data_IF_884070551097
#
_entry.id   IF_884070551097
#
_cell.length_a   1.000
_cell.length_b   1.000
_cell.length_c   1.000
_cell.angle_alpha   90.00
_cell.angle_beta   90.00
_cell.angle_gamma   90.00
#
_symmetry.space_group_name_H-M   'P 1'
#
loop_
_entity.id
_entity.type
_entity.pdbx_description
1 polymer ?
#
# COMPACT_ATOMS: atom_id res chain seq x y z
N UNK A 1 13.57 12.27 -12.52
CA UNK A 1 12.89 12.64 -11.51
C UNK A 1 13.22 12.20 -9.99
N UNK A 2 13.15 12.89 -9.04
CA UNK A 2 13.57 12.87 -7.55
C UNK A 2 12.32 12.42 -7.43
N UNK A 3 12.04 11.51 -6.28
CA UNK A 3 11.29 10.81 -5.17
C UNK A 3 11.46 11.10 -3.88
N UNK A 4 10.74 11.80 -3.24
CA UNK A 4 11.00 12.46 -2.12
C UNK A 4 9.51 13.06 -1.41
N UNK A 5 8.67 12.22 -1.77
CA UNK A 5 7.21 12.38 -1.17
C UNK A 5 7.02 11.80 -0.10
N UNK A 6 8.03 10.82 0.29
CA UNK A 6 7.96 9.71 1.42
C UNK A 6 9.51 9.34 1.60
N UNK A 7 9.90 9.48 2.77
CA UNK A 7 11.57 9.06 3.69
C UNK A 7 11.55 7.73 3.24
N UNK A 8 12.26 7.36 2.19
CA UNK A 8 12.42 5.88 1.92
C UNK A 8 14.06 6.19 1.76
N UNK A 9 15.06 4.94 2.40
CA UNK A 9 16.05 4.52 2.52
C UNK A 9 15.57 3.57 0.63
N UNK A 10 16.97 3.86 0.08
CA UNK A 10 17.29 2.99 -1.23
C UNK A 10 17.25 1.76 -0.88
N UNK A 11 17.66 0.76 0.18
CA UNK A 11 17.00 -0.34 0.46
C UNK A 11 15.32 -0.55 0.72
N UNK A 12 15.04 0.51 1.35
CA UNK A 12 13.15 0.15 1.27
C UNK A 12 12.67 0.23 -0.27
N UNK A 13 13.09 1.35 -1.00
CA UNK A 13 12.73 1.20 -2.18
C UNK A 13 12.94 0.20 -3.31
N UNK A 14 14.11 -0.64 -2.85
CA UNK A 14 14.14 -1.67 -3.71
C UNK A 14 13.07 -3.15 -3.42
N UNK A 15 12.82 -3.00 -2.24
CA UNK A 15 12.06 -3.85 -1.83
C UNK A 15 10.24 -3.74 -1.89
N UNK A 16 9.90 -2.45 -2.55
CA UNK A 16 8.54 -2.03 -3.39
C UNK A 16 8.46 -3.10 -4.41
N UNK A 17 7.37 -3.42 -4.57
CA UNK A 17 6.81 -4.32 -5.77
C UNK A 17 6.18 -3.35 -6.77
N UNK A 18 6.36 -3.62 -8.14
CA UNK A 18 5.76 -2.90 -9.47
C UNK A 18 5.08 -2.16 -9.26
N UNK A 19 3.78 -2.42 -8.30
CA UNK A 19 2.41 -1.94 -8.57
C UNK A 19 2.61 -0.85 -7.00
N UNK A 20 3.02 -0.63 -6.34
CA UNK A 20 3.66 0.17 -4.80
C UNK A 20 4.86 1.36 -5.44
N UNK A 21 5.38 0.89 -6.27
CA UNK A 21 6.44 1.54 -7.35
C UNK A 21 5.98 2.62 -8.26
N UNK A 22 4.83 2.34 -8.74
CA UNK A 22 3.89 3.17 -9.65
C UNK A 22 2.83 4.01 -8.75
N UNK A 23 2.49 3.34 -7.66
CA UNK A 23 1.84 4.64 -6.68
C UNK A 23 2.34 5.69 -5.95
N UNK A 24 3.86 5.48 -5.72
CA UNK A 24 5.11 6.16 -5.74
C UNK A 24 5.20 7.19 -6.46
N UNK A 25 5.23 6.96 -7.48
CA UNK A 25 5.75 7.39 -8.89
C UNK A 25 4.57 8.73 -8.67
N UNK A 26 3.15 8.19 -8.89
CA UNK A 26 1.94 9.10 -9.20
C UNK A 26 1.74 9.89 -8.27
N UNK A 27 2.33 9.42 -6.82
CA UNK A 27 2.12 10.77 -5.41
C UNK A 27 3.30 11.51 -6.01
N UNK A 28 4.07 11.60 -6.14
CA UNK A 28 5.44 12.29 -6.86
C UNK A 28 4.86 13.33 -7.97
N UNK A 29 4.26 13.02 -8.54
CA UNK A 29 3.81 13.61 -9.60
C UNK A 29 2.64 14.50 -9.68
N UNK A 30 2.19 14.08 -8.80
CA UNK A 30 0.90 15.07 -7.79
C UNK A 30 1.60 16.14 -6.87
N UNK A 31 2.31 15.90 -6.28
CA UNK A 31 3.18 16.32 -5.16
C UNK A 31 3.89 17.56 -5.81
N UNK A 32 4.39 17.44 -7.40
CA UNK A 32 5.25 18.21 -8.47
C UNK A 32 4.33 19.52 -8.88
N UNK A 33 2.95 18.82 -9.11
CA UNK A 33 2.45 19.46 -9.82
C UNK A 33 1.40 20.30 -8.69
N UNK A 34 1.33 20.16 -7.57
CA UNK A 34 1.13 21.32 -6.55
C UNK A 34 1.95 22.41 -6.28
N UNK A 35 3.25 21.95 -6.17
CA UNK A 35 4.21 22.78 -5.74
C UNK A 35 4.64 23.89 -7.34
N UNK A 36 4.00 23.48 -8.47
CA UNK A 36 4.40 24.01 -9.53
C UNK A 36 3.13 24.95 -9.69
N UNK A 37 1.95 24.42 -9.31
CA UNK A 37 0.59 25.10 -9.43
C UNK A 37 0.58 26.56 -7.92
N UNK A 38 1.00 26.62 -7.06
CA UNK A 38 1.50 27.07 -5.92
C UNK A 38 2.79 28.06 -6.51
N UNK A 39 3.68 27.64 -6.92
CA UNK A 39 4.63 29.06 -7.17
C UNK A 39 4.25 29.69 -8.64
N UNK A 40 3.14 29.02 -9.38
CA UNK A 40 2.72 29.79 -10.99
C UNK A 40 1.77 31.02 -9.98
N UNK A 41 0.76 30.36 -8.63
CA UNK A 41 -0.12 31.35 -7.86
C UNK A 41 0.75 32.77 -7.62
N UNK A 42 1.71 32.41 -7.00
CA UNK A 42 2.74 33.53 -6.33
C UNK A 42 2.86 33.99 -7.11
N UNK A 43 3.78 34.04 -8.83
CA UNK A 43 4.19 34.92 -9.72
C UNK A 43 3.37 35.69 -10.39
N UNK A 44 2.00 35.11 -10.52
CA UNK A 44 0.61 35.80 -11.03
C UNK A 44 -0.22 37.15 -10.08
N UNK A 45 -0.03 36.74 -8.55
CA UNK A 45 0.05 37.44 -8.14
C UNK A 45 1.12 38.67 -7.78
N UNK A 46 2.09 38.26 -7.78
CA UNK A 46 3.21 39.15 -7.79
C UNK A 46 3.21 40.23 -9.02
N UNK A 47 2.52 39.90 -10.27
CA UNK A 47 2.71 40.53 -11.16
C UNK A 47 1.44 41.45 -11.42
N UNK A 48 0.42 40.93 -11.10
CA UNK A 48 -1.32 41.53 -10.19
C UNK A 48 -0.48 43.17 -9.38
N UNK A 49 0.14 42.45 -8.79
CA UNK A 49 0.50 43.29 -7.08
C UNK A 49 1.50 44.74 -8.03
N UNK A 50 2.38 44.01 -9.06
CA UNK A 50 2.76 44.84 -9.69
C UNK A 50 2.55 46.00 -10.38
N UNK A 51 1.50 45.49 -11.26
CA UNK A 51 0.60 46.54 -12.03
C UNK A 51 -0.30 47.46 -11.51
N UNK A 52 -0.48 47.27 -10.06
CA UNK A 52 -1.32 47.91 -9.23
C UNK A 52 -0.41 48.59 -8.10
N UNK A 53 0.93 48.68 -8.49
CA UNK A 53 1.96 49.77 -7.91
C UNK A 53 2.38 49.33 -6.17
N UNK A 54 1.62 47.93 -5.80
CA UNK A 54 1.70 47.45 -4.39
C UNK A 54 2.30 46.20 -4.31
N UNK A 55 3.34 45.64 -5.25
CA UNK A 55 4.18 44.59 -5.14
C UNK A 55 5.14 44.25 -3.58
N UNK A 56 5.22 45.48 -3.19
CA UNK A 56 6.43 45.09 -2.00
C UNK A 56 5.43 45.26 -0.93
N UNK A 57 3.70 45.13 -0.68
CA UNK A 57 3.29 45.50 0.61
C UNK A 57 3.48 44.31 1.29
N UNK A 58 3.15 44.14 2.53
CA UNK A 58 3.12 43.01 3.46
C UNK A 58 1.83 41.76 2.49
N UNK A 59 0.75 42.33 2.23
CA UNK A 59 -0.09 41.37 1.48
C UNK A 59 0.50 40.58 0.64
N UNK A 60 1.62 40.68 -0.25
CA UNK A 60 1.78 39.84 -0.91
C UNK A 60 2.68 38.47 0.34
N UNK A 61 3.58 39.21 0.83
CA UNK A 61 3.81 38.67 1.94
C UNK A 61 3.28 37.23 2.51
N UNK A 62 2.46 37.85 2.99
CA UNK A 62 1.41 36.80 3.89
C UNK A 62 0.65 36.04 2.98
N UNK A 63 0.08 36.15 1.75
CA UNK A 63 -0.64 35.47 0.37
C UNK A 63 0.32 34.66 0.30
N UNK A 64 1.99 35.30 0.06
CA UNK A 64 2.63 34.06 -0.66
C UNK A 64 2.69 32.99 0.42
N UNK A 65 3.48 33.02 1.72
CA UNK A 65 3.02 32.18 2.89
C UNK A 65 2.16 31.78 2.93
N UNK A 66 0.60 32.10 2.79
CA UNK A 66 -0.85 31.51 2.74
C UNK A 66 -0.96 30.48 2.00
N UNK A 67 -0.38 30.15 0.97
CA UNK A 67 -0.19 29.58 -0.59
C UNK A 67 0.91 28.50 -0.27
N UNK A 68 1.73 28.75 0.48
CA UNK A 68 3.03 27.62 0.59
C UNK A 68 2.41 26.88 1.95
N UNK A 69 1.49 27.17 2.64
CA UNK A 69 0.92 26.42 3.45
C UNK A 69 -0.01 25.36 3.00
N UNK A 70 -0.78 26.29 2.36
CA UNK A 70 -2.06 25.36 1.45
C UNK A 70 -1.29 24.71 0.40
N UNK A 71 -0.42 24.57 0.25
CA UNK A 71 0.20 23.57 -0.82
C UNK A 71 0.86 22.54 0.03
N UNK A 72 1.29 22.86 1.14
CA UNK A 72 2.48 21.61 2.16
C UNK A 72 1.07 20.81 2.81
N UNK A 73 -0.13 21.25 3.02
CA UNK A 73 -1.24 20.20 3.46
C UNK A 73 -1.62 19.75 2.09
N UNK A 74 -1.63 20.29 1.21
CA UNK A 74 -2.16 19.49 -0.23
C UNK A 74 -1.00 17.82 -0.22
N UNK A 75 0.44 18.87 0.25
CA UNK A 75 1.11 17.49 0.05
C UNK A 75 1.24 16.67 1.01
N UNK A 76 0.79 16.67 2.23
CA UNK A 76 0.68 15.95 3.63
C UNK A 76 -0.75 15.49 3.30
N UNK A 77 -1.67 15.58 2.37
CA UNK A 77 -2.78 14.72 2.17
C UNK A 77 -2.37 14.02 1.47
N UNK A 78 -1.47 14.15 0.11
CA UNK A 78 -1.06 13.22 -1.16
C UNK A 78 -0.61 12.29 -0.58
N UNK A 79 0.54 12.10 0.88
CA UNK A 79 1.32 11.78 1.28
C UNK A 79 0.96 10.35 2.44
N UNK A 80 -0.81 11.12 2.94
CA UNK A 80 -1.27 10.25 3.57
C UNK A 80 -2.30 9.53 3.52
N UNK A 81 -2.71 9.50 1.99
CA UNK A 81 -3.19 8.79 1.06
C UNK A 81 -2.27 8.06 0.26
N UNK A 82 -0.97 8.18 0.14
CA UNK A 82 -0.10 7.11 -0.10
C UNK A 82 0.06 6.56 0.72
N UNK A 83 0.38 6.47 1.77
CA UNK A 83 1.43 5.92 2.90
C UNK A 83 -0.16 5.09 3.29
N UNK A 84 -1.33 5.71 3.06
CA UNK A 84 -2.63 4.05 3.32
C UNK A 84 -2.95 3.46 2.09
N UNK A 85 -2.91 3.57 0.85
CA UNK A 85 -2.77 2.77 -0.06
C UNK A 85 -1.50 2.05 -0.26
N UNK A 86 -0.31 2.07 0.65
CA UNK A 86 0.65 1.36 0.34
C UNK A 86 0.39 -0.07 1.04
N UNK A 87 -0.24 1.25 3.22
CA UNK A 87 -0.19 0.03 3.71
C UNK A 87 -1.74 -0.84 3.34
N UNK A 88 -2.42 -0.73 2.59
CA UNK A 88 -3.41 -1.19 2.44
C UNK A 88 -3.22 -2.35 0.87
N UNK A 89 -2.49 -2.14 -0.08
CA UNK A 89 -1.82 -2.69 -0.62
C UNK A 89 -1.14 -3.98 -0.17
N UNK A 90 0.10 -3.49 1.11
CA UNK A 90 0.40 -4.34 2.10
C UNK A 90 -0.42 -5.61 2.47
N UNK A 91 -1.60 -5.10 3.17
CA UNK A 91 -3.15 -5.62 3.92
C UNK A 91 -3.38 -6.94 2.54
N UNK A 92 -3.92 -6.43 1.22
CA UNK A 92 -4.38 -6.80 -0.07
C UNK A 92 -3.04 -7.82 -0.59
N UNK A 93 -1.68 -7.63 -0.47
CA UNK A 93 -1.00 -8.18 -1.61
C UNK A 93 -0.72 -9.29 -0.30
N UNK A 94 -1.34 -10.85 -1.05
CA UNK A 94 -0.68 -11.89 -1.63
C UNK A 94 -0.48 -12.78 -0.58
N UNK A 95 -1.47 -12.43 0.71
CA UNK A 95 -0.81 -13.91 1.81
C UNK A 95 0.03 -13.93 2.27
N UNK A 96 0.47 -12.98 2.55
CA UNK A 96 1.70 -12.46 3.59
C UNK A 96 1.12 -12.71 5.06
N UNK A 97 2.01 -13.27 5.74
CA UNK A 97 1.75 -13.44 7.10
C UNK A 97 2.10 -12.54 7.90
N UNK A 98 1.49 -11.08 7.78
CA UNK A 98 1.96 -10.03 8.54
C UNK A 98 0.66 -8.88 8.38
N UNK A 99 -0.31 -9.22 7.73
CA UNK A 99 -1.58 -8.51 7.63
C UNK A 99 -2.59 -8.86 8.78
N UNK A 100 -3.72 -7.65 8.91
CA UNK A 100 -4.99 -8.46 10.00
C UNK A 100 -5.32 -9.66 9.17
N UNK A 101 -5.57 -10.43 8.35
CA UNK A 101 -5.86 -11.35 8.08
C UNK A 101 -4.64 -12.78 8.01
N UNK A 102 -5.11 -13.31 8.84
CA UNK A 102 -4.05 -14.90 8.67
C UNK A 102 -5.13 -16.08 8.90
N UNK A 103 -4.79 -17.27 8.57
CA UNK A 103 -5.23 -18.16 8.83
C UNK A 103 -4.90 -19.09 9.86
N UNK A 104 -5.01 -19.75 10.57
CA UNK A 104 -6.76 -19.55 10.88
C UNK A 104 -7.47 -18.68 11.30
N UNK A 105 -6.58 -17.57 12.11
CA UNK A 105 -7.77 -16.66 13.21
C UNK A 105 -8.60 -15.58 12.37
N UNK A 106 -8.02 -15.03 11.38
CA UNK A 106 -9.04 -14.40 10.59
C UNK A 106 -8.76 -14.30 8.97
N UNK A 107 -9.34 -15.68 8.45
CA UNK A 107 -9.08 -16.00 7.06
C UNK A 107 -9.93 -14.36 6.26
N UNK A 108 -8.78 -14.72 4.73
CA UNK A 108 -9.19 -13.69 3.92
C UNK A 108 -10.13 -13.95 2.72
N UNK A 109 -12.00 -13.31 3.27
CA UNK A 109 -12.34 -14.00 1.81
C UNK A 109 -12.39 -13.39 0.77
N UNK A 110 -11.39 -12.38 0.58
CA UNK A 110 -11.52 -11.65 -0.67
C UNK A 110 -10.66 -12.14 -1.31
N UNK A 111 -9.51 -12.88 -1.06
CA UNK A 111 -8.89 -13.85 -1.84
C UNK A 111 -9.76 -14.68 -2.87
N UNK A 112 -8.85 -15.01 -4.35
CA UNK A 112 -9.52 -15.89 -5.12
C UNK A 112 -8.60 -17.43 -4.76
N UNK A 113 -9.90 -18.16 -5.26
CA UNK A 113 -9.76 -19.47 -4.74
C UNK A 113 -8.61 -20.41 -4.70
N UNK A 114 -7.88 -19.70 -5.92
CA UNK A 114 -5.90 -20.27 -6.04
C UNK A 114 -5.27 -19.94 -4.92
N UNK A 115 -5.66 -18.27 -4.47
CA UNK A 115 -4.70 -17.86 -3.45
C UNK A 115 -5.21 -18.29 -1.75
N UNK A 116 -6.21 -18.53 -2.08
CA UNK A 116 -6.64 -19.07 -0.78
C UNK A 116 -6.31 -20.64 -0.30
N UNK A 117 -6.06 -21.02 -1.01
CA UNK A 117 -5.13 -22.65 -1.29
C UNK A 117 -3.58 -22.67 -1.49
N UNK A 118 -3.30 -21.48 -1.57
CA UNK A 118 -1.96 -21.32 -1.43
C UNK A 118 -1.40 -21.03 0.57
N UNK A 119 -2.50 -20.17 0.83
CA UNK A 119 -2.60 -19.45 1.79
C UNK A 119 -2.12 -21.29 2.79
N UNK A 120 -3.29 -21.75 2.99
CA UNK A 120 -3.68 -22.93 3.51
C UNK A 120 -2.48 -23.77 3.30
N UNK A 121 -2.23 -24.39 2.23
CA UNK A 121 -0.69 -25.08 2.08
C UNK A 121 0.38 -24.39 2.77
N UNK A 122 0.51 -23.18 3.08
CA UNK A 122 2.00 -22.80 3.35
C UNK A 122 1.47 -22.81 5.11
N UNK A 123 0.73 -22.68 5.08
CA UNK A 123 0.43 -22.81 7.24
C UNK A 123 0.65 -24.17 7.04
N UNK A 124 0.43 -25.27 6.61
CA UNK A 124 0.33 -26.45 6.83
C UNK A 124 2.05 -26.80 6.86
N UNK A 125 2.59 -26.42 5.62
CA UNK A 125 3.98 -26.68 5.17
C UNK A 125 4.31 -25.96 6.66
N UNK A 126 4.44 -25.00 7.05
CA UNK A 126 5.40 -24.37 8.14
C UNK A 126 4.93 -24.70 9.44
N UNK A 127 3.35 -24.98 10.07
CA UNK A 127 3.39 -25.45 11.37
C UNK A 127 4.32 -27.01 11.96
N UNK A 128 4.44 -27.65 10.59
CA UNK A 128 4.86 -28.30 11.30
C UNK A 128 5.35 -29.43 10.13
N UNK A 129 7.04 -30.25 10.16
CA UNK A 129 7.98 -30.69 8.98
C UNK A 129 7.12 -32.62 9.13
N UNK A 130 6.77 -33.05 9.90
CA UNK A 130 6.12 -34.72 9.91
C UNK A 130 4.92 -34.38 9.07
N UNK A 131 5.07 -35.17 8.13
CA UNK A 131 3.85 -35.34 6.99
C UNK A 131 2.87 -36.19 6.98
N UNK A 132 2.52 -37.01 8.48
CA UNK A 132 1.56 -37.98 8.42
C UNK A 132 0.73 -36.68 9.78
N UNK A 133 1.44 -36.26 10.75
CA UNK A 133 0.73 -35.52 11.72
C UNK A 133 -0.02 -33.88 10.83
N UNK A 134 0.79 -33.62 10.09
CA UNK A 134 0.37 -32.02 8.78
C UNK A 134 -0.66 -32.60 8.08
N UNK A 135 -1.18 -34.12 7.65
CA UNK A 135 -2.14 -34.15 7.15
C UNK A 135 -3.45 -34.87 8.11
N UNK A 136 -2.84 -35.37 9.42
CA UNK A 136 -3.99 -35.29 10.33
C UNK A 136 -4.62 -34.21 10.83
N UNK A 137 -3.58 -33.17 11.33
CA UNK A 137 -4.39 -31.82 11.70
C UNK A 137 -4.79 -31.11 10.16
N UNK A 138 -4.74 -31.38 8.93
CA UNK A 138 -5.80 -30.43 8.15
C UNK A 138 -6.80 -31.74 7.97
N UNK A 139 -6.69 -32.49 8.45
CA UNK A 139 -7.81 -33.46 8.13
C UNK A 139 -8.86 -33.26 9.05
N UNK A 140 -8.63 -32.93 10.65
CA UNK A 140 -9.78 -32.22 11.46
C UNK A 140 -9.73 -30.94 11.59
N UNK A 141 -9.19 -29.67 10.58
CA UNK A 141 -9.92 -28.47 10.26
C UNK A 141 -11.51 -28.50 9.99
N UNK A 142 -11.86 -28.29 10.30
CA UNK A 142 -13.77 -27.83 9.79
C UNK A 142 -13.47 -26.39 9.01
N UNK A 143 -12.47 -25.19 8.95
CA UNK A 143 -12.37 -24.10 8.58
C UNK A 143 -11.82 -23.90 7.44
N UNK A 144 -10.62 -25.02 7.41
CA UNK A 144 -10.11 -25.16 5.77
C UNK A 144 -10.95 -26.03 4.96
N UNK A 145 -11.85 -26.62 5.33
CA UNK A 145 -12.85 -27.56 3.98
C UNK A 145 -14.16 -26.22 4.14
N UNK A 146 -14.94 -25.29 5.05
CA UNK A 146 -14.90 -24.10 4.47
C UNK A 146 -14.46 -23.22 3.45
N UNK A 147 -13.32 -22.77 4.07
CA UNK A 147 -12.32 -21.63 3.58
C UNK A 147 -11.79 -22.27 2.12
N UNK A 148 -11.82 -23.22 1.82
CA UNK A 148 -11.13 -23.85 0.24
C UNK A 148 -12.19 -24.35 -0.58
N UNK A 149 -13.41 -24.88 0.04
CA UNK A 149 -14.55 -25.70 -0.79
C UNK A 149 -14.03 -26.62 -1.63
N UNK A 150 -14.34 -26.72 -3.01
CA UNK A 150 -14.05 -27.23 -3.95
C UNK A 150 -12.55 -28.01 -4.38
N UNK A 151 -11.17 -27.24 -3.62
CA UNK A 151 -10.18 -27.45 -3.60
C UNK A 151 -9.25 -27.84 -2.35
N UNK A 152 -10.58 -28.35 -1.14
CA UNK A 152 -10.34 -28.72 0.06
C UNK A 152 -9.54 -29.78 -0.50
N UNK A 153 -10.17 -30.76 -1.19
CA UNK A 153 -9.61 -32.57 -1.45
C UNK A 153 -8.55 -32.24 -2.47
N UNK A 154 -8.24 -31.12 -3.42
CA UNK A 154 -6.77 -31.21 -3.67
C UNK A 154 -6.02 -30.92 -3.00
N UNK A 155 -5.78 -29.87 -1.99
CA UNK A 155 -5.12 -30.03 -0.96
C UNK A 155 -4.99 -31.12 -0.01
N UNK A 156 -5.58 -31.97 0.28
CA UNK A 156 -6.10 -33.23 1.23
C UNK A 156 -4.61 -34.09 0.19
N UNK A 157 -5.05 -34.10 -1.02
CA UNK A 157 -4.63 -35.69 -2.11
C UNK A 157 -2.98 -35.31 -1.66
N UNK A 158 -2.91 -33.81 -2.46
CA UNK A 158 -1.31 -32.95 -2.09
C UNK A 158 -0.86 -33.20 -1.32
N UNK A 159 -1.06 -33.14 0.45
CA UNK A 159 -0.30 -32.91 1.43
C UNK A 159 -0.04 -34.76 1.57
N UNK A 160 -1.07 -35.81 1.15
CA UNK A 160 -0.87 -36.72 1.35
C UNK A 160 0.12 -38.01 0.77
N UNK A 161 0.43 -36.85 -0.59
CA UNK A 161 1.03 -37.62 -1.84
C UNK A 161 3.49 -37.22 -1.08
N UNK A 162 2.87 -36.52 0.01
CA UNK A 162 4.12 -36.58 0.57
C UNK A 162 4.62 -37.44 2.22
N UNK A 163 3.70 -38.76 2.44
CA UNK A 163 3.39 -39.63 3.22
C UNK A 163 4.40 -40.56 2.09
#
# INVERSE_FOLDING_TARGET
MIIDIIDLSDEQFSDLNAVQMAMVRAAQTEKNEILAAAAKEKGDLFKELLTNGTARSTYFEARSIAIDEEAEAKVEAVKDDLLYQIAYDLDAGDGNEQGPYRYPENPNYNLSASQRFLVVRSYYMDITSDAEARLEAYAMDSLARTYLGEYYATLYDLLASYI
#
